data_IF_268079573854
#
_entry.id   IF_268079573854
#
_cell.length_a   1.000
_cell.length_b   1.000
_cell.length_c   1.000
_cell.angle_alpha   90.00
_cell.angle_beta   90.00
_cell.angle_gamma   90.00
#
_symmetry.space_group_name_H-M   'P 1'
#
loop_
_entity.id
_entity.type
_entity.pdbx_description
1 polymer ?
#
# COMPACT_ATOMS: atom_id res chain seq x y z
N UNK A 1 19.98 -4.18 -21.40
CA UNK A 1 19.53 -4.26 -20.15
C UNK A 1 18.05 -3.04 -20.04
N UNK A 2 17.06 -3.89 -19.34
CA UNK A 2 16.03 -3.28 -18.13
C UNK A 2 17.31 -2.82 -17.63
N UNK A 3 16.98 -1.33 -16.96
CA UNK A 3 17.68 -0.92 -16.28
C UNK A 3 17.08 -1.48 -14.75
N UNK A 4 18.32 -1.93 -13.97
CA UNK A 4 18.04 -2.08 -12.56
C UNK A 4 17.14 -1.16 -11.08
N UNK A 5 17.06 -0.45 -11.94
CA UNK A 5 16.05 0.55 -11.35
C UNK A 5 14.68 1.20 -11.92
N UNK A 6 13.35 1.00 -12.20
CA UNK A 6 12.55 1.07 -13.08
C UNK A 6 12.18 2.91 -12.89
N UNK A 7 11.81 3.57 -13.63
CA UNK A 7 11.83 5.33 -13.70
C UNK A 7 10.46 4.72 -14.18
N UNK A 8 9.69 6.26 -13.11
CA UNK A 8 8.27 6.61 -13.38
C UNK A 8 8.26 7.98 -13.99
N UNK A 9 7.77 8.33 -15.16
CA UNK A 9 7.49 9.97 -15.47
C UNK A 9 5.76 10.06 -15.16
N UNK A 10 5.91 10.90 -14.09
CA UNK A 10 4.02 11.59 -14.57
C UNK A 10 4.07 12.90 -14.78
N UNK A 11 3.00 13.35 -14.93
CA UNK A 11 3.02 14.77 -15.54
C UNK A 11 1.85 15.21 -14.22
N UNK A 12 2.19 16.97 -13.88
CA UNK A 12 1.58 17.18 -12.39
C UNK A 12 0.89 18.55 -13.64
N UNK A 13 -0.41 19.14 -13.07
CA UNK A 13 -0.48 20.61 -12.76
C UNK A 13 0.23 21.36 -12.25
N UNK A 14 0.64 22.43 -12.97
CA UNK A 14 1.16 23.73 -11.85
C UNK A 14 1.01 23.78 -10.58
N UNK A 15 -0.40 24.20 -10.30
CA UNK A 15 -1.01 23.91 -8.88
C UNK A 15 -0.67 22.59 -7.89
N UNK A 16 -0.61 21.90 -8.60
CA UNK A 16 -0.51 20.54 -7.55
C UNK A 16 1.04 19.89 -7.66
N UNK A 17 2.03 20.24 -8.58
CA UNK A 17 3.46 21.01 -8.24
C UNK A 17 4.08 21.63 -7.41
N UNK A 18 3.50 22.75 -7.23
CA UNK A 18 3.64 23.75 -6.37
C UNK A 18 3.71 23.54 -4.83
N UNK A 19 2.17 23.03 -4.43
CA UNK A 19 1.87 21.94 -3.57
C UNK A 19 2.97 20.94 -2.64
N UNK A 20 3.20 19.92 -3.84
CA UNK A 20 3.98 19.00 -3.53
C UNK A 20 5.17 19.81 -3.04
N UNK A 21 5.61 20.42 -4.04
CA UNK A 21 7.37 21.52 -3.72
C UNK A 21 6.94 22.38 -2.28
N UNK A 22 6.00 22.63 -1.70
CA UNK A 22 5.58 23.34 -0.41
C UNK A 22 6.00 22.14 0.58
N UNK A 23 5.54 20.91 0.39
CA UNK A 23 5.62 19.72 1.32
C UNK A 23 6.63 19.22 1.31
N UNK A 24 7.31 18.92 0.07
CA UNK A 24 8.68 18.55 -0.02
C UNK A 24 9.78 19.36 1.25
N UNK A 25 9.76 20.86 0.93
CA UNK A 25 10.63 21.96 1.36
C UNK A 25 9.98 21.86 3.14
N UNK A 26 9.19 21.58 3.55
CA UNK A 26 8.83 21.66 4.59
C UNK A 26 9.62 20.33 5.33
N UNK A 27 9.39 19.14 4.38
CA UNK A 27 9.97 18.05 5.34
C UNK A 27 11.43 17.98 5.00
N UNK A 28 12.10 18.70 4.78
CA UNK A 28 13.66 19.07 3.72
C UNK A 28 13.98 17.21 2.91
N UNK A 29 12.71 17.15 2.04
CA UNK A 29 12.79 16.22 1.32
C UNK A 29 13.11 17.09 -0.20
N UNK A 30 13.25 15.96 -1.08
CA UNK A 30 13.39 16.33 -3.14
C UNK A 30 11.59 15.58 -2.86
N UNK A 31 11.41 16.63 -4.22
CA UNK A 31 10.14 16.33 -4.96
C UNK A 31 9.83 15.26 -5.15
N UNK A 32 11.11 14.22 -5.56
CA UNK A 32 11.07 12.91 -6.28
C UNK A 32 10.81 12.05 -5.26
N UNK A 33 11.70 12.25 -3.99
CA UNK A 33 11.37 11.28 -2.93
C UNK A 33 10.49 11.19 -2.24
N UNK A 34 9.90 12.72 -1.67
CA UNK A 34 8.54 12.60 -0.96
C UNK A 34 7.21 11.65 -2.60
N UNK A 35 7.29 11.88 -3.43
CA UNK A 35 6.54 11.41 -5.14
C UNK A 35 6.42 10.30 -4.15
N UNK A 36 7.38 9.59 -4.28
CA UNK A 36 7.86 8.54 -4.29
C UNK A 36 7.32 7.43 -3.08
N UNK A 37 7.42 8.65 -1.85
CA UNK A 37 6.97 7.86 -0.50
C UNK A 37 5.51 7.76 -0.39
N UNK A 38 4.93 9.04 -0.91
CA UNK A 38 3.34 9.05 -1.05
C UNK A 38 2.79 8.44 -1.95
N UNK A 39 3.54 7.64 -3.34
CA UNK A 39 2.62 6.56 -4.09
C UNK A 39 3.29 4.92 -3.30
N UNK A 40 4.18 4.92 -2.79
CA UNK A 40 4.11 3.82 -1.42
C UNK A 40 3.41 3.50 -0.60
N UNK A 41 3.10 4.87 0.12
CA UNK A 41 1.91 4.48 0.89
C UNK A 41 0.51 4.60 0.68
N UNK A 42 0.10 4.89 -0.61
CA UNK A 42 -1.04 4.83 -1.36
C UNK A 42 -0.94 3.10 -1.88
N UNK A 43 -0.03 2.79 -2.27
CA UNK A 43 0.01 1.50 -2.59
C UNK A 43 -0.39 0.59 -1.53
N UNK A 44 0.27 0.58 -0.84
CA UNK A 44 0.09 -0.02 0.61
C UNK A 44 -1.56 -0.01 1.70
N UNK A 45 -2.02 1.44 1.81
CA UNK A 45 -3.56 1.08 1.72
C UNK A 45 -4.44 0.65 0.96
N UNK A 46 -3.80 0.37 -0.63
CA UNK A 46 -4.74 0.03 -1.88
C UNK A 46 -4.69 -1.67 -1.15
N UNK A 47 -3.61 -1.97 -0.73
CA UNK A 47 -2.92 -3.25 -0.07
C UNK A 47 -3.70 -3.90 0.42
N UNK A 48 -3.68 -3.01 1.82
CA UNK A 48 -4.81 -3.27 2.86
C UNK A 48 -6.10 -3.47 2.72
N UNK A 49 -6.79 -2.79 2.24
CA UNK A 49 -8.48 -2.26 1.72
C UNK A 49 -8.33 -3.91 0.82
N UNK A 50 -7.79 -4.50 0.23
CA UNK A 50 -8.11 -5.61 -0.58
C UNK A 50 -7.61 -7.16 0.59
N UNK A 51 -7.05 -6.81 1.13
CA UNK A 51 -6.35 -8.26 2.41
C UNK A 51 -7.57 -8.07 3.34
N UNK A 52 -8.38 -7.12 3.81
CA UNK A 52 -9.30 -6.68 4.86
C UNK A 52 -10.72 -7.15 4.44
N UNK A 53 -10.51 -7.01 2.61
CA UNK A 53 -12.13 -7.79 2.29
C UNK A 53 -11.76 -9.55 1.99
N UNK A 54 -10.62 -9.53 2.15
CA UNK A 54 -10.13 -11.06 1.97
C UNK A 54 -10.70 -11.92 3.40
N UNK A 55 -10.13 -11.38 4.37
CA UNK A 55 -10.43 -11.72 5.59
C UNK A 55 -11.62 -11.81 6.17
N UNK A 56 -12.37 -10.82 5.31
CA UNK A 56 -14.37 -10.45 5.65
C UNK A 56 -14.56 -11.76 5.17
N UNK A 57 -14.48 -12.27 4.01
CA UNK A 57 -14.89 -13.14 3.13
C UNK A 57 -14.81 -14.48 3.78
N UNK A 58 -13.49 -14.95 4.17
CA UNK A 58 -13.29 -15.86 5.57
C UNK A 58 -13.59 -16.26 6.64
N UNK A 59 -13.73 -14.92 7.52
CA UNK A 59 -14.27 -15.01 8.33
C UNK A 59 -16.06 -15.25 8.26
N UNK A 60 -16.48 -14.71 6.77
CA UNK A 60 -18.18 -14.64 6.71
C UNK A 60 -18.40 -16.66 6.54
N UNK A 61 -17.30 -17.18 5.57
CA UNK A 61 -17.64 -18.74 5.45
C UNK A 61 -17.23 -19.64 6.53
N UNK A 62 -16.34 -18.97 7.29
CA UNK A 62 -15.92 -20.14 9.04
C UNK A 62 -16.89 -19.71 9.80
N UNK A 63 -17.97 -19.08 9.78
CA UNK A 63 -19.13 -18.41 10.84
C UNK A 63 -20.32 -19.19 9.60
N UNK A 64 -20.51 -19.07 8.59
CA UNK A 64 -21.17 -19.96 7.91
C UNK A 64 -21.57 -21.65 8.22
N UNK A 65 -20.30 -22.08 7.69
CA UNK A 65 -20.07 -23.38 7.63
C UNK A 65 -19.50 -24.04 8.62
N UNK A 66 -19.29 -23.37 9.73
CA UNK A 66 -18.78 -24.59 11.36
C UNK A 66 -17.12 -25.08 10.98
N UNK A 67 -16.18 -24.29 9.83
CA UNK A 67 -15.60 -25.44 9.59
C UNK A 67 -14.34 -26.07 10.74
N UNK A 68 -13.49 -27.02 10.44
CA UNK A 68 -12.88 -27.66 11.05
C UNK A 68 -11.50 -26.98 11.84
N UNK A 69 -11.69 -26.15 12.32
CA UNK A 69 -10.39 -25.59 13.18
C UNK A 69 -9.48 -25.74 13.86
N UNK A 70 -8.13 -26.12 13.85
CA UNK A 70 -7.37 -26.43 14.07
C UNK A 70 -6.53 -25.52 15.53
N UNK A 71 -5.96 -26.28 16.84
CA UNK A 71 -5.62 -25.07 17.60
C UNK A 71 -4.24 -24.30 17.03
N UNK A 72 -3.85 -23.27 17.72
CA UNK A 72 -3.16 -22.63 17.21
C UNK A 72 -1.78 -23.70 17.56
N UNK A 73 -1.36 -24.16 18.54
CA UNK A 73 -0.26 -24.96 19.09
C UNK A 73 -0.13 -26.13 18.06
N UNK A 74 -0.90 -26.92 17.02
CA UNK A 74 -1.06 -27.67 16.28
C UNK A 74 -0.55 -26.79 14.78
N UNK A 75 -0.93 -25.57 14.62
CA UNK A 75 -0.63 -25.19 13.13
C UNK A 75 0.32 -24.59 12.97
N UNK A 76 1.47 -24.14 14.37
CA UNK A 76 2.46 -23.59 14.06
C UNK A 76 3.74 -24.73 14.62
N UNK A 77 3.37 -26.01 14.42
CA UNK A 77 4.30 -26.75 14.24
C UNK A 77 4.65 -27.23 13.20
#
# INVERSE_FOLDING_TARGET
MPTKKPRLNVTFETSELNTLGLLAKKQNKSISSLAKELILDALERHEDVALSTLANERVDEFEKKSQKTVSHDKAWK
#
